data_IF_970877047182
#
_entry.id   IF_970877047182
#
_cell.length_a   1.000
_cell.length_b   1.000
_cell.length_c   1.000
_cell.angle_alpha   90.00
_cell.angle_beta   90.00
_cell.angle_gamma   90.00
#
_symmetry.space_group_name_H-M   'P 1'
#
loop_
_entity.id
_entity.type
_entity.pdbx_description
1 polymer ?
#
# COMPACT_ATOMS: atom_id res chain seq x y z
N UNK A 1 -51.92 -33.87 24.39
CA UNK A 1 -51.89 -32.61 23.67
C UNK A 1 -50.88 -32.25 23.01
N UNK A 2 -50.56 -32.42 22.02
CA UNK A 2 -49.22 -32.29 20.98
C UNK A 2 -49.07 -30.77 20.75
N UNK A 3 -48.24 -30.45 21.52
CA UNK A 3 -47.79 -28.77 21.19
C UNK A 3 -46.22 -28.83 20.04
N UNK A 4 -47.44 -28.45 19.05
CA UNK A 4 -45.86 -28.71 17.66
C UNK A 4 -45.72 -26.47 17.27
N UNK A 5 -44.74 -26.95 17.89
CA UNK A 5 -43.48 -25.71 18.44
C UNK A 5 -42.73 -25.55 16.93
N UNK A 6 -43.42 -25.18 15.85
CA UNK A 6 -43.11 -24.91 14.29
C UNK A 6 -42.15 -23.57 14.37
N UNK A 7 -41.03 -23.64 14.93
CA UNK A 7 -40.22 -22.83 14.98
C UNK A 7 -40.13 -22.20 12.96
N UNK A 8 -40.62 -21.35 12.77
CA UNK A 8 -40.54 -20.58 11.63
C UNK A 8 -39.44 -19.65 11.64
N UNK A 9 -38.44 -20.23 10.97
CA UNK A 9 -37.14 -20.08 10.38
C UNK A 9 -37.74 -18.72 9.02
N UNK A 10 -37.81 -17.68 9.71
CA UNK A 10 -38.02 -16.06 8.98
C UNK A 10 -36.81 -15.48 8.70
N UNK A 11 -36.03 -15.75 7.40
CA UNK A 11 -34.89 -15.58 7.15
C UNK A 11 -34.40 -13.84 6.48
N UNK A 12 -36.05 -13.17 6.37
CA UNK A 12 -36.03 -11.81 6.26
C UNK A 12 -35.52 -10.50 7.77
N UNK A 13 -35.68 -11.63 8.89
CA UNK A 13 -35.62 -10.94 10.39
C UNK A 13 -34.28 -11.08 10.52
N UNK A 14 -33.48 -11.78 10.29
CA UNK A 14 -32.05 -12.37 10.15
C UNK A 14 -31.21 -11.36 9.57
N UNK A 15 -31.44 -11.07 8.19
CA UNK A 15 -30.93 -10.21 7.50
C UNK A 15 -30.93 -8.93 8.21
N UNK A 16 -31.77 -8.29 8.23
CA UNK A 16 -32.21 -7.18 8.76
C UNK A 16 -31.22 -6.89 9.73
N UNK A 17 -31.14 -7.62 11.14
CA UNK A 17 -30.28 -7.74 12.31
C UNK A 17 -28.91 -7.60 11.82
N UNK A 18 -28.38 -8.61 10.76
CA UNK A 18 -27.21 -8.51 10.49
C UNK A 18 -26.63 -7.53 9.48
N UNK A 19 -27.72 -6.86 9.08
CA UNK A 19 -27.15 -5.43 8.32
C UNK A 19 -27.02 -4.25 9.55
N UNK A 20 -28.10 -4.16 10.35
CA UNK A 20 -27.60 -3.16 11.58
C UNK A 20 -26.39 -3.26 12.42
N UNK A 21 -26.07 -5.15 12.47
CA UNK A 21 -25.07 -5.48 13.39
C UNK A 21 -23.66 -4.96 12.38
N UNK A 22 -23.42 -4.80 11.12
CA UNK A 22 -22.58 -4.63 10.88
C UNK A 22 -22.31 -3.26 10.08
N UNK A 23 -23.24 -2.52 10.29
CA UNK A 23 -23.51 -0.91 10.74
C UNK A 23 -22.90 -0.37 11.32
N UNK A 24 -23.39 -0.69 13.31
CA UNK A 24 -22.80 -0.63 13.70
C UNK A 24 -21.42 -0.40 14.16
N UNK A 25 -20.75 -2.39 14.04
CA UNK A 25 -19.13 -2.53 13.65
C UNK A 25 -18.39 -1.20 12.39
N UNK A 26 -19.26 -0.96 11.64
CA UNK A 26 -18.77 -0.24 10.63
C UNK A 26 -18.64 1.45 11.07
N UNK A 27 -19.58 2.05 12.10
CA UNK A 27 -19.73 3.52 12.59
C UNK A 27 -18.34 2.69 13.67
N UNK A 28 -18.56 1.98 14.40
CA UNK A 28 -17.38 2.06 15.54
C UNK A 28 -16.10 2.14 15.13
N UNK A 29 -15.71 0.92 14.08
CA UNK A 29 -14.39 1.31 13.59
C UNK A 29 -13.64 2.37 12.86
N UNK A 30 -14.94 3.26 12.40
CA UNK A 30 -14.56 4.35 12.26
C UNK A 30 -14.26 5.57 12.88
N UNK A 31 -14.88 5.48 14.51
CA UNK A 31 -14.91 6.31 15.39
C UNK A 31 -13.45 5.52 16.38
N UNK A 32 -13.23 4.46 16.07
CA UNK A 32 -11.86 4.33 16.33
C UNK A 32 -10.55 4.79 15.50
N UNK A 33 -10.85 4.75 14.34
CA UNK A 33 -9.83 5.12 13.56
C UNK A 33 -9.72 7.00 13.46
N UNK A 34 -11.02 7.74 13.70
CA UNK A 34 -10.76 8.97 14.34
C UNK A 34 -10.08 9.20 15.69
N UNK A 35 -10.51 8.71 16.36
CA UNK A 35 -9.72 8.51 17.88
C UNK A 35 -8.19 8.09 17.73
N UNK A 36 -7.45 7.52 16.82
CA UNK A 36 -5.84 7.26 16.36
C UNK A 36 -5.72 8.45 15.50
N UNK A 37 -6.70 8.79 14.88
CA UNK A 37 -6.09 10.07 13.82
C UNK A 37 -6.12 11.06 14.89
N UNK A 38 -6.81 12.09 15.67
CA UNK A 38 -6.65 12.83 16.65
C UNK A 38 -5.73 12.78 17.82
N UNK A 39 -5.43 11.77 17.77
CA UNK A 39 -4.15 11.30 19.02
C UNK A 39 -2.91 11.48 17.85
N UNK A 40 -2.84 11.17 16.89
CA UNK A 40 -1.75 11.43 16.35
C UNK A 40 -1.66 12.75 15.97
N UNK A 41 -2.75 13.64 15.60
CA UNK A 41 -2.22 14.97 15.73
C UNK A 41 -1.92 15.81 16.54
N UNK A 42 -2.66 15.87 17.80
CA UNK A 42 -2.06 16.16 19.09
C UNK A 42 -1.13 15.61 19.21
N UNK A 43 -0.29 14.50 19.01
CA UNK A 43 1.24 13.66 19.08
C UNK A 43 2.06 15.02 17.99
N UNK A 44 1.48 15.37 16.64
CA UNK A 44 2.15 16.30 16.07
C UNK A 44 2.01 17.66 16.78
N UNK A 45 0.90 18.07 16.79
CA UNK A 45 0.62 19.43 17.59
C UNK A 45 2.11 19.29 18.74
N UNK A 46 1.88 18.54 19.76
CA UNK A 46 2.76 18.87 21.06
C UNK A 46 4.63 18.50 20.58
N UNK A 47 4.96 18.00 19.53
CA UNK A 47 6.16 17.72 19.04
C UNK A 47 6.86 18.96 18.57
N UNK A 48 5.95 19.47 17.36
CA UNK A 48 5.82 20.98 16.48
C UNK A 48 6.13 21.59 17.69
N UNK A 49 5.25 21.73 18.62
CA UNK A 49 5.67 23.09 20.01
C UNK A 49 6.99 22.99 20.54
N UNK A 50 7.22 21.51 21.12
CA UNK A 50 8.81 21.22 21.75
C UNK A 50 9.18 21.66 20.73
N UNK A 51 9.48 21.01 19.37
CA UNK A 51 10.88 21.33 18.65
C UNK A 51 10.96 23.03 18.28
N UNK A 52 9.74 24.04 18.08
CA UNK A 52 9.71 25.25 18.28
C UNK A 52 10.73 26.14 19.09
N UNK A 53 10.07 25.28 20.70
CA UNK A 53 10.65 25.86 22.27
C UNK A 53 12.28 25.44 22.24
N UNK A 54 12.66 24.15 21.76
CA UNK A 54 13.77 23.78 21.61
C UNK A 54 14.90 24.85 20.81
N UNK A 55 14.09 25.03 19.57
CA UNK A 55 14.91 25.77 18.66
C UNK A 55 15.19 26.96 18.96
N UNK A 56 14.27 27.68 19.65
CA UNK A 56 14.29 29.11 20.21
C UNK A 56 15.35 29.01 21.38
N UNK A 57 15.03 27.60 22.44
CA UNK A 57 16.15 28.08 23.53
C UNK A 57 17.73 27.31 22.75
N UNK A 58 17.52 26.98 21.32
CA UNK A 58 19.26 26.68 21.11
C UNK A 58 19.74 25.13 21.68
N UNK A 59 18.73 24.39 22.19
CA UNK A 59 18.52 22.78 22.01
C UNK A 59 18.71 22.37 21.09
N UNK A 60 20.36 21.68 20.73
CA UNK A 60 20.98 20.97 19.52
C UNK A 60 20.46 19.44 20.05
N UNK A 61 20.05 18.91 20.66
CA UNK A 61 19.61 17.27 20.58
C UNK A 61 18.24 16.79 21.60
N UNK A 62 17.49 17.71 20.66
CA UNK A 62 15.93 17.76 21.06
C UNK A 62 15.18 15.71 20.78
N UNK A 63 14.78 15.44 21.70
CA UNK A 63 14.30 14.21 21.32
C UNK A 63 12.91 14.13 21.70
N UNK A 64 12.04 13.77 20.85
CA UNK A 64 10.61 13.83 20.96
C UNK A 64 9.89 12.81 22.32
N UNK A 65 8.90 13.19 22.73
CA UNK A 65 7.63 12.03 23.71
C UNK A 65 8.04 10.84 23.04
N UNK A 66 8.37 9.99 23.46
CA UNK A 66 8.09 8.26 23.11
C UNK A 66 6.65 8.21 23.03
N UNK A 67 5.48 8.78 24.05
CA UNK A 67 4.02 8.68 23.40
C UNK A 67 3.64 9.19 21.83
N UNK A 68 4.01 10.02 22.14
CA UNK A 68 3.70 11.03 20.82
C UNK A 68 4.43 10.48 19.73
N UNK A 69 5.51 10.05 19.34
CA UNK A 69 5.99 9.43 18.67
C UNK A 69 5.76 8.04 18.06
N UNK A 70 4.97 7.21 19.36
CA UNK A 70 4.22 5.83 18.90
C UNK A 70 2.86 6.30 18.97
N UNK A 71 2.14 7.05 19.06
CA UNK A 71 0.74 7.66 18.67
C UNK A 71 0.57 7.68 17.19
N UNK A 72 1.68 8.77 16.67
CA UNK A 72 1.81 9.25 15.47
C UNK A 72 2.44 8.11 14.49
N UNK A 73 3.07 6.96 15.15
CA UNK A 73 3.70 5.43 14.34
C UNK A 73 2.63 4.35 14.38
N UNK A 74 2.13 4.45 15.21
CA UNK A 74 0.79 3.58 14.84
C UNK A 74 -0.22 3.69 14.10
N UNK A 75 -0.33 5.07 14.29
CA UNK A 75 -1.82 5.41 13.12
C UNK A 75 -1.16 5.22 11.79
N UNK A 76 0.30 5.82 11.77
CA UNK A 76 0.66 5.80 10.00
C UNK A 76 0.58 3.97 9.82
N UNK A 77 1.22 3.29 10.72
CA UNK A 77 1.34 1.71 10.34
C UNK A 77 0.05 0.93 10.12
N UNK A 78 -1.20 1.32 11.12
CA UNK A 78 -2.03 0.98 11.19
C UNK A 78 -3.25 1.77 10.05
N UNK A 79 -3.40 2.69 9.36
CA UNK A 79 -4.36 3.30 8.61
C UNK A 79 -3.79 3.98 7.50
N UNK A 80 -2.74 4.19 7.42
CA UNK A 80 -1.87 5.05 6.27
C UNK A 80 -0.89 3.55 5.30
N UNK A 81 -0.31 3.27 5.89
CA UNK A 81 0.45 2.50 4.62
C UNK A 81 0.00 0.81 5.16
N UNK A 82 -0.98 0.72 5.89
CA UNK A 82 -1.45 -0.99 6.13
C UNK A 82 -1.69 -1.58 4.79
N UNK A 83 -2.32 -0.53 3.34
CA UNK A 83 -2.92 -1.20 2.50
C UNK A 83 -2.22 -1.57 1.45
N UNK A 84 -1.01 -1.56 1.69
CA UNK A 84 0.38 -1.08 0.58
C UNK A 84 0.23 -1.84 0.04
N UNK A 85 0.68 -3.81 0.92
CA UNK A 85 0.97 -5.18 0.27
C UNK A 85 0.00 -5.24 -0.11
N UNK A 86 -1.81 -5.51 0.05
CA UNK A 86 -2.48 -5.19 -0.68
C UNK A 86 -3.02 -4.87 -1.74
N UNK A 87 -2.87 -3.73 -2.23
CA UNK A 87 -2.76 -2.93 -3.53
C UNK A 87 -1.60 -3.15 -4.34
N UNK A 88 -0.46 -3.26 -4.10
CA UNK A 88 0.58 -3.69 -4.75
C UNK A 88 0.79 -5.33 -5.23
N UNK A 89 0.19 -6.27 -4.51
CA UNK A 89 -0.59 -7.65 -4.46
C UNK A 89 -1.31 -7.90 -5.75
N UNK A 90 -2.40 -7.00 -5.51
CA UNK A 90 -3.56 -6.62 -6.53
C UNK A 90 -3.12 -5.93 -7.90
N UNK A 91 -2.14 -5.09 -7.86
CA UNK A 91 -1.47 -4.20 -9.00
C UNK A 91 -0.66 -5.62 -9.72
N UNK A 92 0.02 -6.45 -8.96
CA UNK A 92 0.83 -7.51 -9.31
C UNK A 92 0.13 -8.55 -10.09
N UNK A 93 -0.99 -9.17 -9.66
CA UNK A 93 -2.19 -10.10 -10.17
C UNK A 93 -2.23 -9.74 -11.67
N UNK A 94 -2.91 -7.87 -11.70
CA UNK A 94 -3.18 -7.40 -12.78
C UNK A 94 -2.25 -7.35 -13.92
N UNK A 95 -1.08 -7.11 -13.42
CA UNK A 95 -0.03 -6.93 -14.51
C UNK A 95 0.68 -8.26 -15.45
N UNK A 96 0.43 -9.31 -14.40
CA UNK A 96 0.75 -10.65 -14.50
C UNK A 96 0.14 -11.09 -15.83
N UNK A 97 -1.22 -10.83 -15.25
CA UNK A 97 -2.41 -11.10 -16.39
C UNK A 97 -1.96 -10.54 -17.84
N UNK A 98 -2.30 -8.97 -17.48
CA UNK A 98 -2.22 -8.35 -18.67
C UNK A 98 -0.55 -8.43 -19.51
N UNK A 99 0.34 -8.69 -18.89
CA UNK A 99 1.47 -9.33 -19.81
C UNK A 99 1.24 -10.41 -20.81
N UNK A 100 0.59 -11.03 -20.70
CA UNK A 100 0.07 -12.15 -21.87
C UNK A 100 -0.41 -11.26 -22.66
N UNK A 101 -1.37 -10.09 -22.59
CA UNK A 101 -1.88 -9.57 -23.77
C UNK A 101 -1.23 -8.19 -24.37
N UNK A 102 -0.11 -7.48 -23.40
CA UNK A 102 0.27 -5.92 -23.95
C UNK A 102 1.56 -5.74 -23.32
N UNK A 103 1.84 -4.74 -24.07
CA UNK A 103 3.50 -4.57 -23.55
C UNK A 103 2.88 -3.18 -22.35
N UNK A 104 2.01 -2.61 -22.73
CA UNK A 104 1.58 -1.75 -21.48
C UNK A 104 1.57 -2.56 -20.13
N UNK A 105 1.99 -3.78 -19.91
CA UNK A 105 1.63 -4.29 -18.54
C UNK A 105 2.69 -3.81 -18.20
N UNK A 106 3.82 -3.27 -18.41
CA UNK A 106 4.87 -2.78 -17.40
C UNK A 106 5.02 -1.44 -16.90
N UNK A 107 3.40 -0.80 -17.06
CA UNK A 107 3.32 0.10 -16.54
C UNK A 107 2.43 -0.25 -14.58
N UNK A 108 2.56 -1.59 -14.58
CA UNK A 108 2.56 -1.97 -13.48
C UNK A 108 3.38 -1.90 -12.59
N UNK A 109 4.57 -1.93 -12.87
CA UNK A 109 5.48 -2.11 -12.14
C UNK A 109 5.70 -0.02 -11.30
N UNK A 110 5.62 0.46 -12.85
CA UNK A 110 5.48 2.13 -12.25
C UNK A 110 4.26 2.36 -11.37
N UNK A 111 3.15 1.28 -11.48
CA UNK A 111 2.22 1.69 -10.53
C UNK A 111 2.05 1.74 -9.13
N UNK A 112 3.36 0.50 -8.79
CA UNK A 112 3.76 -0.37 -7.96
C UNK A 112 4.33 0.84 -7.05
N UNK A 113 5.64 1.61 -7.95
CA UNK A 113 6.10 2.57 -7.37
C UNK A 113 5.67 3.97 -7.26
N UNK A 114 4.14 4.48 -7.95
CA UNK A 114 3.41 5.60 -7.52
C UNK A 114 2.75 5.21 -6.02
N UNK A 115 2.53 3.90 -6.01
CA UNK A 115 1.66 3.20 -4.56
C UNK A 115 2.78 3.76 -3.59
N UNK A 116 3.94 3.20 -3.60
CA UNK A 116 4.58 3.52 -2.40
C UNK A 116 4.97 4.72 -1.83
N UNK A 117 5.17 5.88 -3.15
CA UNK A 117 5.29 7.01 -3.05
C UNK A 117 4.63 7.97 -2.35
N UNK A 118 2.75 7.14 -2.77
CA UNK A 118 1.64 7.73 -2.17
C UNK A 118 1.39 7.45 -0.40
N UNK A 119 1.42 6.38 -0.28
CA UNK A 119 1.83 5.52 1.06
C UNK A 119 3.38 5.72 2.50
N UNK A 120 3.89 7.01 1.62
CA UNK A 120 5.16 6.83 2.19
C UNK A 120 4.98 7.90 3.56
N UNK A 121 5.84 7.65 4.08
CA UNK A 121 6.06 9.17 5.45
C UNK A 121 6.21 10.21 5.16
N UNK A 122 6.83 10.69 3.64
CA UNK A 122 7.07 11.94 3.54
C UNK A 122 5.27 12.69 2.60
N UNK A 123 5.00 11.92 2.04
CA UNK A 123 3.38 12.53 2.06
C UNK A 123 2.30 11.98 3.15
N UNK A 124 2.56 11.19 4.71
CA UNK A 124 1.72 11.47 5.34
C UNK A 124 2.43 12.83 6.09
N UNK A 125 3.48 12.98 5.93
CA UNK A 125 3.91 14.24 7.50
C UNK A 125 3.38 15.65 6.53
N UNK A 126 3.70 15.47 5.16
CA UNK A 126 3.10 16.79 4.04
C UNK A 126 1.30 16.98 4.53
N UNK A 127 1.13 15.92 4.63
CA UNK A 127 -0.38 16.17 4.66
C UNK A 127 -1.22 16.67 6.27
N UNK A 128 -0.51 15.91 7.06
CA UNK A 128 -0.76 16.41 8.74
C UNK A 128 0.19 17.60 8.87
N UNK A 129 0.75 17.98 8.28
CA UNK A 129 1.72 19.04 8.74
C UNK A 129 1.36 20.33 7.65
N UNK A 130 0.79 20.34 6.50
CA UNK A 130 0.37 21.16 5.48
C UNK A 130 -0.44 22.48 5.89
N UNK A 131 -0.69 22.15 7.33
CA UNK A 131 -1.21 24.07 8.11
C UNK A 131 -0.29 24.39 9.18
N UNK A 132 0.67 23.92 9.15
CA UNK A 132 1.73 24.10 10.51
C UNK A 132 2.63 25.37 9.76
N UNK A 133 2.84 25.30 8.57
CA UNK A 133 3.85 26.62 8.08
C UNK A 133 5.44 26.42 8.24
N UNK A 134 5.34 24.29 8.43
CA UNK A 134 6.93 24.69 8.40
C UNK A 134 7.62 24.38 7.35
N UNK A 135 9.02 24.72 7.71
CA UNK A 135 10.02 24.99 6.88
C UNK A 135 10.37 23.55 6.36
N UNK A 136 10.53 23.46 4.94
CA UNK A 136 11.24 22.02 4.30
C UNK A 136 11.84 20.79 5.15
N UNK A 137 12.71 21.91 5.63
CA UNK A 137 14.19 21.07 6.77
C UNK A 137 13.58 20.40 7.89
N UNK A 138 13.04 21.19 8.37
CA UNK A 138 12.13 20.71 9.69
C UNK A 138 11.59 19.92 9.50
N UNK A 139 10.33 19.99 8.52
CA UNK A 139 9.85 19.10 7.72
C UNK A 139 10.66 17.35 7.92
N UNK A 140 11.41 17.35 7.33
CA UNK A 140 12.67 16.43 7.23
C UNK A 140 13.33 16.17 8.84
N UNK A 141 13.86 16.83 9.28
CA UNK A 141 14.21 16.37 10.56
C UNK A 141 12.66 15.95 11.23
N UNK A 142 11.87 16.38 11.81
CA UNK A 142 10.71 15.94 12.50
C UNK A 142 10.66 14.41 12.25
N UNK A 143 10.65 14.57 10.59
CA UNK A 143 10.01 12.78 9.84
C UNK A 143 10.64 12.37 10.46
N UNK A 144 12.15 12.46 10.31
CA UNK A 144 13.45 11.19 10.59
C UNK A 144 13.43 11.09 11.95
N UNK A 145 13.03 12.15 13.23
CA UNK A 145 12.76 11.73 14.55
C UNK A 145 11.62 10.48 14.62
N UNK A 146 10.71 10.86 13.96
CA UNK A 146 9.59 10.06 14.46
C UNK A 146 9.77 8.83 13.91
N UNK A 147 10.21 8.53 12.35
CA UNK A 147 10.18 7.36 12.26
C UNK A 147 11.21 7.19 11.46
N UNK A 148 12.70 7.82 11.74
CA UNK A 148 13.88 7.24 11.66
C UNK A 148 14.41 7.16 9.64
N UNK A 149 15.47 7.29 9.43
CA UNK A 149 15.94 7.76 8.31
C UNK A 149 15.39 6.68 7.45
N UNK A 150 14.87 6.74 6.23
CA UNK A 150 14.58 6.36 5.12
C UNK A 150 15.19 5.88 4.03
N UNK A 151 14.51 5.40 2.90
CA UNK A 151 15.68 5.06 1.77
C UNK A 151 15.72 6.06 1.13
N UNK A 152 16.19 6.42 0.19
CA UNK A 152 16.14 7.53 -0.89
C UNK A 152 14.99 7.71 -2.05
N UNK A 153 13.99 9.10 -1.92
CA UNK A 153 13.25 7.94 -3.08
C UNK A 153 13.52 8.29 -4.72
N UNK A 154 14.57 9.09 -4.82
CA UNK A 154 15.25 9.11 -5.69
C UNK A 154 16.04 7.56 -5.66
N UNK A 155 16.96 7.29 -5.09
CA UNK A 155 17.27 5.62 -5.19
C UNK A 155 16.73 4.93 -5.51
N UNK A 156 15.04 4.55 -5.03
CA UNK A 156 13.49 3.82 -5.40
C UNK A 156 13.34 4.14 -6.73
N UNK A 157 13.30 5.60 -6.85
CA UNK A 157 13.02 6.16 -8.63
C UNK A 157 14.29 5.33 -9.32
N UNK A 158 15.02 5.42 -9.12
CA UNK A 158 16.10 4.94 -10.48
C UNK A 158 16.13 3.49 -10.25
N UNK A 159 15.95 2.38 -9.44
CA UNK A 159 15.66 1.33 -9.38
C UNK A 159 14.54 0.84 -10.56
N UNK A 160 13.45 1.99 -9.89
CA UNK A 160 12.07 1.83 -10.41
C UNK A 160 12.36 1.57 -12.24
N UNK A 161 12.74 2.72 -13.08
CA UNK A 161 13.65 2.76 -14.31
C UNK A 161 14.15 1.75 -14.76
N UNK A 162 15.11 1.46 -13.74
CA UNK A 162 15.96 0.17 -14.71
C UNK A 162 14.83 -1.23 -14.42
N UNK A 163 14.30 -1.75 -13.54
CA UNK A 163 13.51 -2.51 -13.77
C UNK A 163 12.28 -2.64 -14.70
N UNK A 164 11.96 -1.37 -15.28
CA UNK A 164 11.27 -0.83 -16.13
C UNK A 164 11.70 -0.68 -17.54
N UNK A 165 12.97 -0.85 -17.27
CA UNK A 165 13.61 -0.75 -18.95
C UNK A 165 14.08 -2.34 -19.29
N UNK A 166 14.61 -2.94 -17.82
CA UNK A 166 14.78 -4.10 -18.50
C UNK A 166 13.52 -4.85 -18.78
N UNK A 167 12.04 -4.85 -17.89
CA UNK A 167 10.61 -5.27 -18.46
C UNK A 167 10.69 -4.84 -20.15
N UNK A 168 10.50 -3.87 -19.90
CA UNK A 168 10.10 -3.50 -21.58
C UNK A 168 10.79 -3.91 -22.42
N UNK A 169 12.11 -4.22 -22.50
CA UNK A 169 13.51 -5.18 -22.95
C UNK A 169 13.09 -6.59 -23.45
N UNK A 170 12.43 -7.34 -22.02
CA UNK A 170 11.85 -8.68 -22.59
C UNK A 170 10.62 -8.41 -22.89
N UNK A 171 9.75 -7.50 -23.12
CA UNK A 171 8.63 -7.31 -24.07
C UNK A 171 8.63 -7.73 -25.49
N UNK A 172 10.28 -7.27 -25.65
CA UNK A 172 10.63 -8.09 -27.52
C UNK A 172 10.84 -9.15 -27.73
N UNK A 173 11.16 -10.16 -26.07
CA UNK A 173 10.90 -11.75 -26.58
C UNK A 173 10.07 -12.56 -26.08
N UNK A 174 9.71 -12.98 -27.08
CA UNK A 174 8.51 -13.76 -26.69
C UNK A 174 9.01 -15.86 -26.60
N UNK A 175 9.57 -15.84 -25.57
CA UNK A 175 9.97 -16.93 -24.87
C UNK A 175 8.99 -17.39 -24.00
N UNK A 176 8.39 -18.55 -24.67
CA UNK A 176 7.55 -19.55 -23.57
C UNK A 176 8.61 -20.54 -23.07
N UNK A 177 8.26 -20.51 -21.80
CA UNK A 177 9.37 -22.02 -20.73
C UNK A 177 8.35 -22.99 -20.18
N UNK A 178 7.18 -22.76 -19.40
CA UNK A 178 6.76 -23.58 -19.00
C UNK A 178 4.84 -23.48 -19.32
N UNK A 179 4.71 -22.45 -20.15
CA UNK A 179 3.21 -22.68 -20.77
C UNK A 179 3.15 -23.56 -21.62
N UNK A 180 3.00 -24.95 -21.89
CA UNK A 180 2.69 -25.57 -22.79
C UNK A 180 0.95 -25.40 -23.24
N UNK A 181 1.09 -24.47 -24.38
CA UNK A 181 -0.45 -24.69 -24.87
C UNK A 181 -1.08 -25.69 -25.66
N UNK A 182 -0.03 -26.55 -26.33
CA UNK A 182 -0.52 -28.09 -26.44
C UNK A 182 -1.64 -29.18 -25.50
N UNK A 183 -0.38 -29.16 -24.47
CA UNK A 183 -1.06 -29.81 -23.14
C UNK A 183 -2.26 -29.17 -22.75
N UNK A 184 -2.81 -27.98 -22.77
CA UNK A 184 -3.64 -27.43 -21.93
C UNK A 184 -4.46 -26.37 -22.96
N UNK A 185 -5.16 -27.08 -23.95
CA UNK A 185 -5.76 -25.77 -24.86
C UNK A 185 -7.18 -25.59 -24.64
N UNK A 186 -7.99 -26.24 -23.10
CA UNK A 186 -9.02 -25.19 -22.82
C UNK A 186 -8.34 -24.38 -22.19
N UNK A 187 -7.41 -24.08 -21.64
CA UNK A 187 -7.13 -22.63 -21.09
C UNK A 187 -6.65 -21.48 -21.71
N UNK A 188 -6.08 -21.81 -22.98
CA UNK A 188 -6.32 -21.35 -24.23
C UNK A 188 -7.56 -20.38 -24.84
N UNK A 189 -8.10 -21.39 -24.91
CA UNK A 189 -9.48 -21.24 -25.80
C UNK A 189 -10.35 -20.36 -24.60
N UNK A 190 -10.05 -20.12 -23.39
CA UNK A 190 -10.62 -19.35 -22.20
C UNK A 190 -10.13 -18.19 -22.37
N UNK A 191 -8.50 -18.29 -22.12
CA UNK A 191 -7.86 -16.54 -22.15
C UNK A 191 -8.27 -16.24 -23.18
N UNK A 192 -8.00 -16.57 -24.61
CA UNK A 192 -7.91 -15.85 -25.93
C UNK A 192 -9.78 -15.46 -26.23
N UNK A 193 -10.98 -15.85 -25.09
CA UNK A 193 -12.37 -15.62 -25.81
C UNK A 193 -12.25 -13.92 -26.12
N UNK A 194 -11.53 -13.22 -25.65
CA UNK A 194 -11.93 -11.68 -25.55
C UNK A 194 -11.01 -10.60 -25.73
N UNK A 195 -9.51 -11.15 -26.34
CA UNK A 195 -8.16 -10.44 -26.38
C UNK A 195 -8.19 -12.15 -26.97
N UNK A 196 -6.50 -11.75 -28.06
CA UNK A 196 -5.32 -12.77 -28.31
C UNK A 196 -4.54 -12.89 -27.00
N UNK A 197 -4.48 -14.59 -26.53
CA UNK A 197 -3.53 -14.59 -25.60
C UNK A 197 -2.15 -14.70 -26.18
N UNK A 198 -1.33 -14.04 -25.91
CA UNK A 198 0.19 -14.27 -26.49
C UNK A 198 0.77 -15.55 -25.26
N UNK A 199 0.96 -16.87 -25.19
CA UNK A 199 1.63 -17.58 -24.35
C UNK A 199 3.17 -17.31 -23.89
N UNK A 200 3.44 -16.99 -24.88
CA UNK A 200 5.58 -16.53 -25.18
C UNK A 200 5.29 -15.35 -24.45
N UNK A 201 4.87 -14.19 -24.07
CA UNK A 201 5.03 -13.74 -23.18
C UNK A 201 5.51 -14.11 -21.71
N UNK A 202 5.34 -15.66 -21.18
CA UNK A 202 5.72 -15.86 -19.97
C UNK A 202 6.96 -14.94 -19.32
N UNK A 203 8.15 -15.01 -19.97
CA UNK A 203 9.58 -14.40 -19.40
C UNK A 203 9.23 -12.82 -19.02
N UNK A 204 8.70 -12.75 -20.09
CA UNK A 204 8.26 -11.33 -19.63
C UNK A 204 7.12 -10.88 -18.82
N UNK A 205 6.19 -11.60 -18.57
CA UNK A 205 5.14 -11.79 -17.02
C UNK A 205 5.70 -12.27 -15.81
N UNK A 206 6.80 -13.26 -16.15
CA UNK A 206 7.68 -12.85 -14.76
C UNK A 206 8.89 -12.02 -14.40
N UNK A 207 9.23 -11.08 -15.59
CA UNK A 207 10.09 -10.31 -15.10
C UNK A 207 9.17 -8.68 -14.76
N UNK A 208 8.06 -8.90 -14.98
CA UNK A 208 7.16 -8.10 -14.73
C UNK A 208 6.87 -8.02 -13.15
N UNK A 209 6.43 -9.69 -12.53
CA UNK A 209 5.75 -9.99 -11.37
C UNK A 209 7.22 -9.82 -10.43
N UNK A 210 8.22 -10.13 -11.20
CA UNK A 210 9.72 -9.99 -9.98
C UNK A 210 10.12 -8.87 -9.90
N UNK A 211 10.06 -7.60 -11.19
CA UNK A 211 10.42 -6.10 -10.67
C UNK A 211 9.20 -5.73 -9.39
N UNK A 212 7.83 -5.68 -9.39
CA UNK A 212 7.02 -5.94 -7.98
C UNK A 212 7.36 -6.08 -7.10
N UNK A 213 7.80 -7.61 -7.02
CA UNK A 213 8.70 -8.52 -5.96
C UNK A 213 9.81 -7.55 -5.40
N UNK A 214 10.53 -6.71 -6.01
CA UNK A 214 11.38 -6.18 -5.80
C UNK A 214 11.09 -5.05 -5.10
N UNK A 215 10.53 -4.30 -5.91
CA UNK A 215 9.67 -2.89 -4.90
C UNK A 215 9.40 -3.32 -3.69
N UNK A 216 8.45 -4.65 -3.40
CA UNK A 216 7.77 -4.56 -2.35
C UNK A 216 9.00 -5.22 -1.07
N UNK A 217 9.49 -5.90 -1.93
CA UNK A 217 10.96 -6.45 -0.93
C UNK A 217 11.43 -5.05 -0.34
N UNK A 218 12.18 -3.69 -1.13
CA UNK A 218 12.49 -2.58 -0.75
C UNK A 218 11.74 -1.81 0.52
N UNK A 219 9.97 -1.91 0.10
CA UNK A 219 9.25 -1.29 0.66
C UNK A 219 9.47 -2.22 2.76
N UNK A 220 9.40 -3.33 2.28
CA UNK A 220 9.74 -4.50 3.60
C UNK A 220 10.90 -3.79 4.34
N UNK A 221 12.43 -3.79 3.66
CA UNK A 221 13.44 -3.44 4.18
C UNK A 221 13.47 -2.57 5.14
N UNK A 222 13.10 -1.34 4.62
CA UNK A 222 12.63 0.15 4.98
C UNK A 222 11.95 -0.05 6.31
N UNK A 223 10.97 -1.18 6.74
CA UNK A 223 10.10 -1.04 7.78
C UNK A 223 11.22 -1.46 8.78
N UNK A 224 12.16 -2.48 8.86
CA UNK A 224 13.05 -3.26 9.63
C UNK A 224 14.10 -2.34 9.86
N UNK A 225 14.41 -0.97 9.15
CA UNK A 225 15.26 -0.19 9.27
C UNK A 225 15.33 1.02 10.59
#
# INVERSE_FOLDING_TARGET
MNNNNSNHFDPFQNWGNQNQASQQKRLQNQKIKQGYKSKAEDGLDNMISEYNQAKINQVVDWNPSSKDKAQITRYFKRYWDNNFFIYAVIIAIITFITSFYTTFAVGGIVAVFVLKLTLSQNIFMKYFLNDHQIEKEDMVYLKNKIFGKQLNVLTTFMITVVLTMISFTMSFYTIGIYIDVEKIPFLSNLLSKWYPFIPDNELFAYTNIFSIFILILLKVIEKWR
#
